data_IF_687173345910
#
_entry.id   IF_687173345910
#
_cell.length_a   1.000
_cell.length_b   1.000
_cell.length_c   1.000
_cell.angle_alpha   90.00
_cell.angle_beta   90.00
_cell.angle_gamma   90.00
#
_symmetry.space_group_name_H-M   'P 1'
#
loop_
_entity.id
_entity.type
_entity.pdbx_description
1 polymer ?
#
# COMPACT_ATOMS: atom_id res chain seq x y z
N UNK A 1 -12.03 19.18 8.76
CA UNK A 1 -11.21 18.52 7.16
C UNK A 1 -10.04 17.62 8.42
N UNK A 2 -10.70 16.29 7.76
CA UNK A 2 -9.50 15.41 8.04
C UNK A 2 -8.42 15.59 7.18
N UNK A 3 -7.11 15.50 7.94
CA UNK A 3 -5.69 15.53 7.38
C UNK A 3 -5.18 14.22 7.08
N UNK A 4 -5.00 13.86 5.27
CA UNK A 4 -4.20 13.08 4.98
C UNK A 4 -2.61 13.55 4.77
N UNK A 5 -1.54 13.54 5.38
CA UNK A 5 -0.38 13.99 5.53
C UNK A 5 0.56 13.61 4.81
N UNK A 6 0.48 12.46 4.21
CA UNK A 6 1.51 11.92 3.13
C UNK A 6 1.20 11.81 1.82
N UNK A 7 -0.30 12.01 2.13
CA UNK A 7 -0.89 11.81 0.75
C UNK A 7 -1.30 10.47 0.36
N UNK A 8 -1.37 9.55 1.16
CA UNK A 8 -1.20 8.16 0.46
C UNK A 8 -3.15 7.27 0.18
N UNK A 9 -3.48 7.94 0.70
CA UNK A 9 -5.09 7.76 0.69
C UNK A 9 -6.22 7.23 1.82
N UNK A 10 -4.97 7.56 2.92
CA UNK A 10 -5.96 7.15 4.30
C UNK A 10 -6.21 8.61 5.46
N UNK A 11 -6.14 8.44 6.26
CA UNK A 11 -6.49 10.09 7.20
C UNK A 11 -5.71 9.32 8.22
N UNK A 12 -5.24 11.02 8.46
CA UNK A 12 -4.03 10.51 9.73
C UNK A 12 -4.68 9.56 11.36
N UNK A 13 -5.88 9.87 11.44
CA UNK A 13 -7.19 9.70 12.45
C UNK A 13 -7.46 8.10 11.99
N UNK A 14 -7.27 7.33 11.24
CA UNK A 14 -7.43 6.02 10.49
C UNK A 14 -6.20 5.06 10.91
N UNK A 15 -5.07 5.85 10.66
CA UNK A 15 -3.80 5.15 10.28
C UNK A 15 -2.83 4.55 11.77
N UNK A 16 -3.34 5.89 12.62
CA UNK A 16 -2.81 5.83 14.03
C UNK A 16 -3.40 4.23 14.75
N UNK A 17 -4.74 4.03 14.27
CA UNK A 17 -5.29 3.15 15.27
C UNK A 17 -5.07 1.31 14.34
N UNK A 18 -4.42 1.61 12.97
CA UNK A 18 -4.39 0.34 12.41
C UNK A 18 -2.52 0.14 12.77
N UNK A 19 -1.90 1.27 13.12
CA UNK A 19 -0.27 0.96 13.24
C UNK A 19 0.16 1.59 12.25
N UNK A 20 -0.05 2.07 11.50
CA UNK A 20 0.50 2.78 10.14
C UNK A 20 1.08 4.29 10.84
N UNK A 21 2.29 4.92 10.22
CA UNK A 21 2.53 6.40 10.60
C UNK A 21 2.04 6.82 9.32
N UNK A 22 1.35 8.25 9.97
CA UNK A 22 1.00 9.38 9.17
C UNK A 22 1.76 10.11 8.76
N UNK A 23 2.86 9.76 8.51
CA UNK A 23 3.83 10.78 7.93
C UNK A 23 4.60 9.85 6.90
N UNK A 24 4.20 8.62 6.58
CA UNK A 24 5.17 7.72 5.85
C UNK A 24 3.87 7.14 4.73
N UNK A 25 3.89 7.63 3.57
CA UNK A 25 3.22 6.27 2.79
C UNK A 25 3.06 4.79 2.48
N UNK A 26 4.56 4.36 3.04
CA UNK A 26 4.90 3.47 3.05
C UNK A 26 5.13 3.31 4.72
N UNK A 27 4.63 2.43 5.68
CA UNK A 27 4.65 2.06 6.84
C UNK A 27 5.88 1.08 7.14
N UNK A 28 5.82 -0.14 6.13
CA UNK A 28 6.53 -0.89 6.39
C UNK A 28 8.08 -1.01 5.67
N UNK A 29 7.92 -0.71 4.31
CA UNK A 29 9.27 0.20 3.86
C UNK A 29 9.52 -0.69 2.69
N UNK A 30 8.38 -1.99 2.32
CA UNK A 30 8.44 -2.72 1.19
C UNK A 30 7.86 -2.11 -0.16
N UNK A 31 8.06 -0.53 0.02
CA UNK A 31 7.44 0.22 -1.19
C UNK A 31 6.08 0.36 -2.15
N UNK A 32 5.45 -0.67 -1.45
CA UNK A 32 3.40 -0.26 -1.46
C UNK A 32 3.42 0.55 -0.52
N UNK A 33 2.28 1.24 -0.63
CA UNK A 33 1.70 2.24 -0.26
C UNK A 33 0.51 1.76 0.64
N UNK A 34 0.56 2.32 1.94
CA UNK A 34 -0.09 1.64 2.52
C UNK A 34 -1.61 1.88 2.47
N UNK A 35 -1.96 2.75 1.63
CA UNK A 35 -3.66 3.04 1.31
C UNK A 35 -3.85 1.58 -0.07
N UNK A 36 -2.95 1.94 -0.99
CA UNK A 36 -2.74 0.99 -1.71
C UNK A 36 -2.66 -0.85 -1.45
N UNK A 37 -1.80 -1.20 -0.38
CA UNK A 37 -2.06 -2.07 0.43
C UNK A 37 -3.48 -2.83 1.21
N UNK A 38 -4.04 -1.50 1.88
CA UNK A 38 -5.34 -1.60 2.29
C UNK A 38 -6.73 -2.00 1.29
N UNK A 39 -6.29 -1.18 0.23
CA UNK A 39 -7.34 -1.63 -0.82
C UNK A 39 -7.30 -2.79 -1.62
N UNK A 40 -6.27 -3.75 -1.55
CA UNK A 40 -6.18 -4.18 -2.27
C UNK A 40 -5.88 -6.19 -1.34
N UNK A 41 -6.20 -5.88 -0.05
CA UNK A 41 -6.00 -6.96 1.05
C UNK A 41 -4.90 -7.43 1.65
N UNK A 42 -3.80 -6.48 0.84
CA UNK A 42 -2.55 -6.43 1.50
C UNK A 42 -2.20 -6.15 2.58
N UNK A 43 -0.51 -6.46 3.62
CA UNK A 43 -0.92 -6.34 5.07
C UNK A 43 0.15 -4.85 4.94
N UNK A 44 0.05 -3.75 5.28
CA UNK A 44 0.97 -2.66 5.13
C UNK A 44 1.94 -2.55 6.30
N UNK A 45 2.13 -4.02 7.34
CA UNK A 45 2.94 -3.62 8.28
C UNK A 45 3.85 -5.01 7.82
N UNK A 46 4.32 -5.31 6.76
CA UNK A 46 4.84 -6.84 6.23
C UNK A 46 5.86 -6.22 5.08
N UNK A 47 6.75 -5.53 6.12
CA UNK A 47 8.29 -5.53 5.81
C UNK A 47 9.16 -6.19 4.63
N UNK A 48 9.50 -5.32 3.80
CA UNK A 48 10.62 -5.46 2.28
C UNK A 48 11.11 -7.27 2.85
N UNK A 49 10.46 -7.92 1.92
CA UNK A 49 10.93 -9.23 1.57
C UNK A 49 10.17 -10.29 1.75
N UNK A 50 8.67 -9.96 1.95
CA UNK A 50 7.56 -10.85 1.90
C UNK A 50 7.36 -11.57 1.09
N UNK A 51 7.54 -10.07 -0.13
CA UNK A 51 7.15 -10.76 -1.42
C UNK A 51 6.10 -9.79 -2.16
N UNK A 52 5.27 -8.96 -1.76
CA UNK A 52 4.05 -8.74 -1.94
C UNK A 52 4.37 -7.55 -3.46
N UNK A 53 5.40 -6.63 -2.79
CA UNK A 53 5.62 -5.89 -3.55
C UNK A 53 6.21 -6.19 -5.32
N UNK A 54 6.49 -7.58 -5.21
CA UNK A 54 6.98 -8.02 -6.73
C UNK A 54 5.97 -9.13 -7.08
N UNK A 55 4.92 -9.45 -6.38
CA UNK A 55 3.83 -10.25 -6.98
C UNK A 55 3.32 -10.04 -8.05
N UNK A 56 3.17 -10.60 -8.89
CA UNK A 56 2.02 -10.57 -10.13
C UNK A 56 1.02 -11.24 -9.89
N UNK A 57 -0.34 -10.70 -9.27
CA UNK A 57 -1.12 -11.59 -8.46
C UNK A 57 -2.11 -11.91 -9.32
N UNK A 58 -2.33 -11.33 -10.35
CA UNK A 58 -3.32 -11.73 -11.57
C UNK A 58 -2.73 -12.66 -12.04
N UNK A 59 -1.33 -12.52 -12.44
CA UNK A 59 -0.82 -12.83 -14.17
C UNK A 59 -1.07 -12.14 -15.02
N UNK A 60 -1.79 -10.65 -14.91
CA UNK A 60 -1.53 -9.61 -16.34
C UNK A 60 0.06 -9.08 -17.42
N UNK A 61 1.18 -9.65 -16.22
CA UNK A 61 2.38 -8.77 -16.06
C UNK A 61 2.84 -7.51 -15.87
N UNK A 62 2.17 -7.07 -15.05
CA UNK A 62 2.64 -5.96 -13.77
C UNK A 62 2.41 -6.59 -12.89
N UNK A 63 3.27 -6.62 -11.69
CA UNK A 63 3.73 -7.05 -10.16
C UNK A 63 2.98 -5.72 -9.28
N UNK A 64 2.42 -5.71 -8.00
CA UNK A 64 1.62 -4.87 -7.39
C UNK A 64 2.19 -3.62 -7.18
N UNK A 65 3.49 -3.81 -7.65
CA UNK A 65 4.62 -2.05 -7.31
C UNK A 65 4.49 -1.79 -9.03
N UNK A 66 4.52 -2.25 -9.99
CA UNK A 66 4.12 -1.80 -11.07
C UNK A 66 2.65 -1.18 -11.21
N UNK A 67 1.33 -1.92 -10.90
CA UNK A 67 0.08 -1.83 -10.67
C UNK A 67 -0.23 -0.59 -9.81
N UNK A 68 0.50 -0.19 -8.50
CA UNK A 68 0.33 0.82 -8.28
C UNK A 68 0.78 1.89 -8.83
N UNK A 69 1.50 2.04 -9.50
CA UNK A 69 2.51 2.86 -10.52
C UNK A 69 1.51 3.34 -11.52
N UNK A 70 0.63 2.22 -12.09
CA UNK A 70 -0.30 2.37 -13.29
C UNK A 70 -1.79 2.44 -12.67
N UNK A 71 -1.81 2.78 -11.59
CA UNK A 71 -3.00 2.57 -11.19
C UNK A 71 -4.18 1.39 -11.59
N UNK A 72 -3.49 0.37 -12.16
CA UNK A 72 -4.44 -1.03 -12.48
C UNK A 72 -4.80 -1.48 -11.01
N UNK A 73 -5.42 -3.06 -11.08
CA UNK A 73 -5.87 -3.74 -10.33
C UNK A 73 -5.50 -4.89 -10.13
N UNK A 74 -4.26 -5.23 -9.21
CA UNK A 74 -3.55 -6.54 -9.05
C UNK A 74 -4.52 -7.87 -8.76
N UNK A 75 -5.64 -7.90 -8.99
CA UNK A 75 -6.28 -8.95 -8.45
C UNK A 75 -7.05 -9.59 -9.27
N UNK A 76 -7.35 -9.00 -11.06
CA UNK A 76 -8.45 -8.76 -11.73
C UNK A 76 -7.98 -9.55 -13.12
#
# INVERSE_FOLDING_TARGET
MRTDTDDDGIFDADEVPLGLDPYSNDSDGDQLFDGFELKYEFNPLSAAGTGETHADNDGDGLDNLGEQTHGSNPLV
#
